data_IF_304655999491
#
_entry.id   IF_304655999491
#
_cell.length_a   1.000
_cell.length_b   1.000
_cell.length_c   1.000
_cell.angle_alpha   90.00
_cell.angle_beta   90.00
_cell.angle_gamma   90.00
#
_symmetry.space_group_name_H-M   'P 1'
#
loop_
_entity.id
_entity.type
_entity.pdbx_description
1 polymer ?
#
# COMPACT_ATOMS: atom_id res chain seq x y z
N UNK A 1 1.56 -32.40 -1.65
CA UNK A 1 3.10 -31.50 -1.64
C UNK A 1 2.22 -30.92 -0.43
N UNK A 2 4.07 -30.66 0.10
CA UNK A 2 4.05 -29.55 1.16
C UNK A 2 3.60 -27.94 1.18
N UNK A 3 2.24 -27.53 1.25
CA UNK A 3 1.62 -26.50 1.21
C UNK A 3 2.56 -25.20 1.54
N UNK A 4 2.77 -24.06 0.54
CA UNK A 4 3.10 -22.82 1.07
C UNK A 4 3.38 -22.48 2.66
N UNK A 5 4.29 -21.89 3.25
CA UNK A 5 4.29 -20.86 4.19
C UNK A 5 4.93 -19.80 3.86
N UNK A 6 3.32 -18.93 4.36
CA UNK A 6 3.75 -17.15 4.07
C UNK A 6 3.61 -16.61 5.72
N UNK A 7 4.44 -15.63 5.85
CA UNK A 7 5.06 -14.91 6.83
C UNK A 7 4.62 -13.30 6.64
N UNK A 8 3.74 -12.97 7.51
CA UNK A 8 3.35 -11.81 7.04
C UNK A 8 4.16 -10.80 8.86
N UNK A 9 5.19 -10.13 8.08
CA UNK A 9 6.00 -9.09 9.40
C UNK A 9 4.75 -7.87 9.31
N UNK A 10 3.75 -7.12 10.80
CA UNK A 10 3.24 -6.17 10.48
C UNK A 10 1.50 -7.20 10.52
N UNK A 11 1.39 -8.05 10.87
CA UNK A 11 0.07 -9.18 10.66
C UNK A 11 -1.01 -8.47 11.27
N UNK A 12 -1.09 -7.05 12.14
CA UNK A 12 -1.74 -6.45 12.59
C UNK A 12 -2.43 -5.47 11.97
N UNK A 13 -1.72 -5.38 10.66
CA UNK A 13 -1.99 -4.00 9.57
C UNK A 13 -3.63 -3.80 9.19
N UNK A 14 -4.41 -3.43 8.66
CA UNK A 14 -6.13 -2.90 8.47
C UNK A 14 -5.78 -3.68 7.31
N UNK A 15 -4.71 -3.89 6.05
CA UNK A 15 -4.30 -4.30 5.02
C UNK A 15 -4.42 -6.04 4.67
N UNK A 16 -3.82 -6.42 6.16
CA UNK A 16 -3.95 -7.70 5.72
C UNK A 16 -4.74 -8.56 5.55
N UNK A 17 -6.34 -8.11 5.73
CA UNK A 17 -7.41 -8.75 4.92
C UNK A 17 -7.39 -9.17 3.44
N UNK A 18 -7.13 -7.40 3.01
CA UNK A 18 -6.84 -7.68 1.74
C UNK A 18 -6.01 -8.55 0.87
N UNK A 19 -4.64 -8.81 1.42
CA UNK A 19 -3.48 -9.72 1.26
C UNK A 19 -4.34 -11.47 1.32
N UNK A 20 -4.78 -11.29 2.50
CA UNK A 20 -5.41 -12.73 2.67
C UNK A 20 -6.65 -13.18 1.11
N UNK A 21 -7.76 -12.18 1.50
CA UNK A 21 -8.64 -12.77 -0.39
C UNK A 21 -8.04 -12.74 -1.27
N UNK A 22 -7.04 -11.91 -1.94
CA UNK A 22 -6.03 -12.20 -2.61
C UNK A 22 -4.94 -13.78 -3.15
N UNK A 23 -5.43 -14.40 -1.63
CA UNK A 23 -4.18 -15.41 -1.32
C UNK A 23 -5.18 -16.66 -1.55
N UNK A 24 -6.75 -16.40 -1.30
CA UNK A 24 -7.95 -17.27 -1.04
C UNK A 24 -8.31 -17.63 -2.55
N UNK A 25 -8.50 -16.38 -3.50
CA UNK A 25 -9.07 -16.03 -4.50
C UNK A 25 -8.10 -16.70 -5.93
N UNK A 26 -6.92 -16.98 -5.26
CA UNK A 26 -5.59 -17.72 -6.14
C UNK A 26 -4.72 -18.98 -5.07
N UNK A 27 -5.80 -19.57 -4.64
CA UNK A 27 -5.33 -20.98 -3.65
C UNK A 27 -4.59 -22.17 -4.52
N UNK A 28 -5.69 -21.70 -6.18
CA UNK A 28 -5.40 -23.08 -6.80
C UNK A 28 -3.98 -22.93 -7.85
N UNK A 29 -3.51 -21.71 -7.90
CA UNK A 29 -2.01 -21.24 -8.58
C UNK A 29 -1.04 -21.65 -7.53
N UNK A 30 -1.44 -20.91 -6.20
CA UNK A 30 -0.26 -20.92 -5.45
C UNK A 30 -1.20 -21.83 -3.49
N UNK A 31 -1.27 -23.05 -3.40
CA UNK A 31 -1.01 -23.74 -2.36
C UNK A 31 -0.93 -23.38 -1.23
N UNK A 32 -1.44 -22.49 -0.56
CA UNK A 32 -0.94 -22.14 0.94
C UNK A 32 -1.30 -23.29 1.95
N UNK A 33 -0.29 -23.20 3.06
CA UNK A 33 -0.49 -24.16 4.06
C UNK A 33 -0.35 -24.01 5.16
N UNK A 34 0.52 -22.74 5.40
CA UNK A 34 0.09 -22.10 6.64
C UNK A 34 0.52 -20.61 6.57
N UNK A 35 0.07 -19.67 7.46
CA UNK A 35 -0.12 -18.41 7.59
C UNK A 35 0.03 -17.79 8.93
N UNK A 36 1.66 -17.53 8.84
CA UNK A 36 2.26 -16.68 10.07
C UNK A 36 1.77 -15.11 10.05
N UNK A 37 0.99 -14.94 10.86
CA UNK A 37 0.99 -12.96 11.16
C UNK A 37 1.72 -12.76 12.28
N UNK A 38 2.77 -11.92 12.38
CA UNK A 38 3.52 -10.97 13.05
C UNK A 38 3.66 -9.83 13.59
N UNK A 39 3.82 -9.77 14.80
CA UNK A 39 3.54 -8.19 14.96
C UNK A 39 4.07 -8.22 16.26
N UNK A 40 4.62 -6.81 16.62
CA UNK A 40 5.33 -6.18 18.13
C UNK A 40 3.66 -6.17 19.19
N UNK A 41 4.54 -6.08 20.73
CA UNK A 41 3.75 -6.06 21.29
C UNK A 41 2.73 -4.99 21.79
N UNK A 42 3.02 -4.08 21.08
CA UNK A 42 1.86 -2.73 20.85
C UNK A 42 1.05 -3.03 20.02
N UNK A 43 1.32 -4.59 18.91
CA UNK A 43 0.73 -4.62 17.62
C UNK A 43 -0.32 -6.13 17.81
N UNK A 44 -0.45 -6.86 19.05
CA UNK A 44 -0.56 -7.88 19.42
C UNK A 44 -2.28 -7.66 19.52
N UNK A 45 -3.16 -7.11 20.30
CA UNK A 45 -4.12 -6.97 19.83
C UNK A 45 -4.97 -7.13 18.56
N UNK A 46 -3.89 -5.69 17.89
CA UNK A 46 -4.42 -5.97 16.23
C UNK A 46 -4.17 -7.49 15.52
N UNK A 47 -3.08 -8.16 15.67
CA UNK A 47 -2.87 -9.28 14.96
C UNK A 47 -3.63 -10.60 15.32
N UNK A 48 -4.16 -10.45 16.86
CA UNK A 48 -4.98 -11.48 17.19
C UNK A 48 -6.57 -11.35 16.34
N UNK A 49 -6.72 -9.95 16.16
CA UNK A 49 -8.03 -9.87 15.56
C UNK A 49 -7.71 -10.19 14.23
N UNK A 50 -6.94 -9.45 13.22
CA UNK A 50 -6.89 -9.97 11.92
C UNK A 50 -6.56 -11.62 12.29
N UNK A 51 -5.91 -12.54 12.63
CA UNK A 51 -5.63 -13.64 12.69
C UNK A 51 -7.41 -14.77 12.97
N UNK A 52 -8.21 -14.27 14.08
CA UNK A 52 -9.42 -14.49 14.12
C UNK A 52 -10.54 -14.21 12.61
N UNK A 53 -10.13 -13.15 12.32
CA UNK A 53 -10.45 -12.73 10.99
C UNK A 53 -10.45 -13.50 10.01
N UNK A 54 -9.09 -13.59 9.64
CA UNK A 54 -8.51 -15.06 8.85
C UNK A 54 -9.16 -15.92 8.89
N UNK A 55 -8.74 -16.94 9.57
CA UNK A 55 -10.31 -17.95 9.96
C UNK A 55 -11.52 -18.05 9.65
N UNK A 56 -12.03 -17.02 9.77
CA UNK A 56 -13.49 -17.15 9.53
C UNK A 56 -13.26 -16.51 7.84
N UNK A 57 -12.88 -15.93 7.33
CA UNK A 57 -12.81 -15.77 5.43
C UNK A 57 -12.04 -17.07 5.07
N UNK A 58 -10.79 -18.17 5.20
CA UNK A 58 -10.28 -19.21 5.21
C UNK A 58 -11.69 -20.28 4.81
N UNK A 59 -12.46 -19.93 6.18
CA UNK A 59 -13.68 -21.31 6.43
C UNK A 59 -14.83 -21.45 5.68
N UNK A 60 -14.88 -19.42 5.29
CA UNK A 60 -16.03 -18.86 4.25
C UNK A 60 -15.54 -19.58 2.95
N UNK A 61 -13.96 -19.67 2.75
CA UNK A 61 -13.60 -20.12 1.59
C UNK A 61 -13.95 -22.09 1.24
N UNK A 62 -14.21 -22.64 1.94
CA UNK A 62 -13.75 -23.93 2.44
C UNK A 62 -12.54 -24.49 2.26
N UNK A 63 -11.66 -23.67 2.56
CA UNK A 63 -10.23 -24.39 2.80
C UNK A 63 -9.51 -24.52 4.23
N UNK A 64 -8.67 -25.10 4.44
CA UNK A 64 -7.97 -25.41 5.31
C UNK A 64 -6.58 -25.16 5.08
N UNK A 65 -6.46 -23.46 5.78
CA UNK A 65 -5.08 -23.01 5.81
C UNK A 65 -4.61 -23.06 7.73
N UNK A 66 -3.58 -22.96 7.71
CA UNK A 66 -3.51 -23.01 9.11
C UNK A 66 -3.15 -21.35 9.68
N UNK A 67 -3.31 -20.77 10.53
CA UNK A 67 -3.35 -19.65 10.50
C UNK A 67 -2.35 -19.59 12.16
N UNK A 68 -1.92 -19.17 12.40
CA UNK A 68 -0.84 -18.70 13.42
C UNK A 68 -0.52 -16.73 13.73
N UNK A 69 -1.31 -16.65 14.75
CA UNK A 69 -0.35 -15.04 15.24
C UNK A 69 0.67 -15.42 16.25
N UNK A 70 1.52 -14.24 16.30
CA UNK A 70 3.04 -14.75 17.11
C UNK A 70 3.49 -13.39 16.77
N UNK A 71 4.34 -13.15 18.17
CA UNK A 71 5.24 -12.13 18.50
C UNK A 71 6.97 -12.79 18.35
N UNK A 72 6.87 -14.26 17.97
CA UNK A 72 8.12 -14.40 18.07
C UNK A 72 8.48 -14.96 16.27
N UNK A 73 8.96 -13.53 15.87
CA UNK A 73 9.44 -13.46 14.27
C UNK A 73 10.63 -14.67 14.28
N UNK A 74 11.05 -15.19 14.68
CA UNK A 74 12.41 -16.20 14.77
C UNK A 74 11.29 -17.34 14.21
N UNK A 75 10.89 -17.66 15.04
CA UNK A 75 9.62 -19.13 15.20
C UNK A 75 9.30 -18.90 13.83
N UNK A 76 8.37 -17.89 13.45
CA UNK A 76 7.99 -17.52 12.47
C UNK A 76 8.74 -17.47 11.01
N UNK A 77 9.40 -17.23 10.64
CA UNK A 77 10.10 -16.98 9.57
C UNK A 77 11.16 -18.79 9.46
N UNK A 78 11.49 -19.38 10.16
CA UNK A 78 12.28 -20.82 9.77
C UNK A 78 11.11 -21.75 8.81
N UNK A 79 12.25 -21.57 8.23
CA UNK A 79 11.33 -22.48 6.86
C UNK A 79 10.02 -21.89 6.12
N UNK A 80 9.90 -20.55 6.17
CA UNK A 80 8.93 -19.77 4.94
C UNK A 80 9.32 -19.48 3.76
N UNK A 81 8.09 -19.95 3.27
CA UNK A 81 8.55 -19.94 1.55
C UNK A 81 8.70 -18.42 0.89
N UNK A 82 7.63 -17.32 1.37
CA UNK A 82 7.40 -16.11 1.55
C UNK A 82 7.29 -15.21 2.85
N UNK A 83 7.74 -14.42 2.61
CA UNK A 83 7.82 -13.32 3.62
C UNK A 83 7.33 -11.56 3.32
N UNK A 84 5.79 -11.66 3.29
CA UNK A 84 5.65 -10.38 3.20
C UNK A 84 5.61 -8.92 4.40
N UNK A 85 6.58 -8.61 3.84
CA UNK A 85 6.85 -6.81 4.67
C UNK A 85 5.54 -5.86 4.65
N UNK A 86 4.93 -5.11 5.83
CA UNK A 86 3.56 -4.15 6.01
C UNK A 86 3.79 -3.68 6.83
N UNK A 87 4.78 -3.60 7.99
CA UNK A 87 4.70 -2.93 9.62
C UNK A 87 5.10 -0.97 8.94
N UNK A 88 4.79 -0.62 10.29
CA UNK A 88 5.13 1.15 10.39
C UNK A 88 5.91 0.77 11.75
N UNK A 89 7.06 1.41 11.38
CA UNK A 89 7.93 1.87 12.59
C UNK A 89 7.98 2.69 13.00
N UNK A 90 7.45 2.83 14.39
CA UNK A 90 6.55 4.18 15.37
C UNK A 90 5.30 3.99 15.25
N UNK A 91 4.73 3.02 14.61
CA UNK A 91 3.25 2.62 14.43
C UNK A 91 2.26 4.17 13.66
N UNK A 92 1.29 5.10 13.93
CA UNK A 92 0.65 5.78 13.44
C UNK A 92 1.28 7.43 13.93
N UNK A 93 1.94 7.19 15.44
CA UNK A 93 2.34 8.25 16.25
C UNK A 93 3.52 8.72 15.81
N UNK A 94 4.59 7.94 15.19
CA UNK A 94 5.93 8.14 14.46
C UNK A 94 5.06 8.98 13.36
N UNK A 95 4.02 8.47 12.60
CA UNK A 95 3.98 9.12 11.08
C UNK A 95 3.13 10.43 11.51
N UNK A 96 2.18 10.96 12.20
CA UNK A 96 2.10 11.99 12.68
C UNK A 96 2.70 12.92 13.44
N UNK A 97 3.83 12.71 13.91
CA UNK A 97 4.91 13.37 14.10
C UNK A 97 5.74 13.77 12.82
N UNK A 98 6.14 13.43 11.63
CA UNK A 98 6.68 13.36 10.82
C UNK A 98 6.15 14.31 9.80
N UNK A 99 4.73 14.74 9.63
CA UNK A 99 3.90 15.09 9.39
C UNK A 99 3.72 16.29 9.85
N UNK A 100 3.71 16.21 11.19
CA UNK A 100 3.54 17.75 11.99
C UNK A 100 4.69 18.76 12.55
N UNK A 101 6.04 17.73 12.10
CA UNK A 101 7.01 18.64 12.29
C UNK A 101 7.71 19.36 11.09
N UNK A 102 7.37 18.46 9.94
CA UNK A 102 7.27 18.63 8.66
C UNK A 102 6.45 20.30 8.73
N UNK A 103 5.93 20.12 8.68
CA UNK A 103 4.48 21.14 8.51
C UNK A 103 4.81 22.78 9.51
N UNK A 104 5.47 22.12 10.88
CA UNK A 104 5.86 23.44 11.59
C UNK A 104 6.87 24.12 11.16
N UNK A 105 8.26 23.69 9.80
CA UNK A 105 8.48 24.73 9.05
C UNK A 105 8.43 24.62 7.79
N UNK A 106 7.32 24.54 7.35
CA UNK A 106 6.44 25.08 6.14
C UNK A 106 7.41 23.79 4.88
N UNK A 107 7.00 22.98 5.05
CA UNK A 107 7.77 21.81 4.44
C UNK A 107 6.67 20.65 4.48
N UNK A 108 6.49 20.07 3.12
CA UNK A 108 5.37 19.18 3.07
C UNK A 108 5.58 17.99 4.18
N UNK A 109 4.18 17.35 4.92
CA UNK A 109 4.32 16.46 5.54
C UNK A 109 3.50 15.45 5.24
N UNK A 110 4.73 14.18 4.54
CA UNK A 110 4.29 13.25 3.97
C UNK A 110 4.82 12.03 4.59
N UNK A 111 4.30 10.80 4.37
CA UNK A 111 4.34 9.48 5.39
C UNK A 111 5.67 8.90 3.81
N UNK A 112 5.95 9.11 3.14
CA UNK A 112 7.03 8.60 2.03
C UNK A 112 7.63 9.79 1.23
N UNK A 113 7.36 11.41 0.88
CA UNK A 113 8.16 12.04 0.38
C UNK A 113 8.79 13.15 1.58
N UNK A 114 9.73 13.61 0.90
CA UNK A 114 9.88 14.93 1.53
C UNK A 114 10.83 14.66 2.79
N UNK A 115 10.73 15.49 4.04
CA UNK A 115 10.95 15.55 5.38
C UNK A 115 10.30 13.87 6.13
N UNK A 116 9.78 13.95 6.02
CA UNK A 116 8.71 12.47 6.63
C UNK A 116 8.56 11.53 6.30
N UNK A 117 9.07 10.69 5.13
CA UNK A 117 9.51 10.15 3.64
C UNK A 117 10.73 10.03 4.56
N UNK A 118 11.57 10.86 4.34
CA UNK A 118 13.14 10.35 5.15
C UNK A 118 13.09 10.11 6.55
N UNK A 119 12.46 10.46 7.24
CA UNK A 119 12.73 10.12 8.92
C UNK A 119 11.57 8.56 9.01
N UNK A 120 10.86 8.12 8.34
CA UNK A 120 10.16 7.07 8.36
C UNK A 120 11.68 6.15 8.16
N UNK A 121 11.90 6.60 6.78
CA UNK A 121 13.27 5.55 6.15
C UNK A 121 14.31 5.43 7.37
N UNK A 122 14.46 6.24 7.84
CA UNK A 122 15.67 6.26 8.80
C UNK A 122 15.31 4.94 10.37
N UNK A 123 14.13 5.21 10.32
CA UNK A 123 13.34 4.23 11.53
C UNK A 123 12.89 2.96 10.68
N UNK A 124 12.77 2.97 9.39
CA UNK A 124 12.55 1.60 8.81
C UNK A 124 13.47 1.12 7.99
N UNK A 125 14.20 1.04 7.64
CA UNK A 125 15.53 0.47 7.41
C UNK A 125 16.61 -0.16 8.28
N UNK A 126 16.80 0.30 9.29
CA UNK A 126 17.60 -0.61 10.46
C UNK A 126 16.73 -1.77 11.01
N UNK A 127 15.27 -2.09 10.92
CA UNK A 127 14.15 -2.83 11.13
C UNK A 127 14.19 -3.91 10.10
N UNK A 128 14.13 -3.64 8.95
CA UNK A 128 14.07 -3.68 7.48
C UNK A 128 15.52 -5.23 7.26
N UNK A 129 16.25 -4.07 7.68
CA UNK A 129 17.69 -5.32 7.78
C UNK A 129 18.02 -6.55 8.81
N UNK A 130 17.76 -5.88 9.94
CA UNK A 130 17.49 -7.02 11.24
C UNK A 130 16.65 -8.17 10.63
N UNK A 131 15.39 -7.82 9.53
CA UNK A 131 14.71 -8.69 9.42
C UNK A 131 15.38 -9.77 8.21
N UNK A 132 16.07 -8.65 7.41
CA UNK A 132 16.77 -10.02 5.99
C UNK A 132 18.19 -10.76 7.19
N UNK A 133 18.76 -9.74 7.81
CA UNK A 133 19.64 -11.18 8.79
C UNK A 133 18.65 -12.42 9.24
N UNK A 134 18.00 -12.39 9.63
CA UNK A 134 16.94 -13.29 10.27
C UNK A 134 16.60 -13.57 9.32
N UNK A 135 16.53 -13.61 7.92
CA UNK A 135 15.48 -14.64 6.80
C UNK A 135 16.80 -15.08 5.84
N UNK A 136 18.42 -14.56 5.90
CA UNK A 136 19.26 -15.67 5.93
C UNK A 136 19.66 -16.31 6.85
N UNK A 137 19.39 -16.33 7.74
CA UNK A 137 19.45 -17.55 8.66
C UNK A 137 18.47 -18.74 8.65
N UNK A 138 17.24 -17.98 8.50
CA UNK A 138 15.85 -19.23 9.03
C UNK A 138 15.25 -19.41 8.08
N UNK A 139 15.54 -18.73 7.08
CA UNK A 139 14.57 -19.14 5.20
C UNK A 139 15.55 -18.24 3.94
N UNK A 140 16.70 -18.72 4.31
CA UNK A 140 17.34 -18.72 2.86
C UNK A 140 17.29 -18.53 1.65
N UNK A 141 16.32 -19.31 0.95
CA UNK A 141 14.86 -19.67 0.28
C UNK A 141 13.63 -19.02 0.10
N UNK A 142 13.68 -18.35 0.69
CA UNK A 142 12.40 -17.21 1.09
C UNK A 142 12.67 -16.40 0.19
N UNK A 143 11.45 -15.62 -0.68
CA UNK A 143 11.02 -14.17 -1.10
C UNK A 143 10.69 -13.40 -0.04
N UNK A 144 10.99 -12.37 0.19
CA UNK A 144 10.96 -10.92 0.89
C UNK A 144 10.09 -10.51 -0.43
N UNK A 145 8.92 -9.98 -0.14
CA UNK A 145 7.87 -9.29 -0.94
C UNK A 145 7.23 -7.93 0.30
N UNK A 146 8.07 -6.87 -0.22
CA UNK A 146 8.35 -5.20 0.51
C UNK A 146 7.03 -4.96 0.50
N UNK A 147 6.09 -4.46 1.13
CA UNK A 147 5.05 -3.57 0.87
C UNK A 147 5.41 -2.56 1.94
N UNK A 148 6.16 -2.65 3.14
CA UNK A 148 6.58 -1.26 3.94
C UNK A 148 6.70 -0.32 3.38
N UNK A 149 7.11 0.75 3.73
CA UNK A 149 7.11 2.23 2.82
C UNK A 149 8.44 2.92 4.06
N UNK A 150 9.02 3.62 3.46
CA UNK A 150 9.29 3.89 2.13
C UNK A 150 9.98 2.77 1.23
N UNK A 151 9.11 2.51 0.21
CA UNK A 151 9.23 0.94 -0.45
C UNK A 151 10.64 0.37 -0.78
N UNK A 152 10.83 2.12 -2.02
CA UNK A 152 12.03 2.45 -2.81
C UNK A 152 13.43 2.37 -1.78
N UNK A 153 13.44 2.97 -0.99
CA UNK A 153 14.55 2.95 -0.60
C UNK A 153 14.61 1.86 0.41
N UNK A 154 13.11 1.30 1.25
CA UNK A 154 13.93 -0.28 2.47
C UNK A 154 14.26 -1.10 0.93
N UNK A 155 13.71 -1.20 -0.11
CA UNK A 155 14.16 -2.10 -0.98
C UNK A 155 15.58 -2.39 -1.54
N UNK A 156 15.78 -0.89 -1.93
CA UNK A 156 17.08 -0.32 -2.01
C UNK A 156 18.03 -0.76 -1.02
N UNK A 157 18.12 -0.36 0.36
CA UNK A 157 18.68 -0.53 1.39
C UNK A 157 19.12 -2.28 1.63
N UNK A 158 17.86 -3.17 1.31
CA UNK A 158 18.28 -4.62 1.22
C UNK A 158 18.89 -5.03 0.27
N UNK A 159 18.52 -4.64 -1.20
CA UNK A 159 19.64 -4.75 -1.98
C UNK A 159 21.41 -4.90 -1.92
N UNK A 160 21.57 -3.89 -1.47
CA UNK A 160 22.69 -3.78 -1.41
C UNK A 160 23.61 -4.07 -0.11
N UNK A 161 22.52 -4.54 1.54
CA UNK A 161 23.35 -5.02 1.93
C UNK A 161 23.15 -6.19 3.16
N UNK A 162 21.98 -6.90 1.90
CA UNK A 162 21.59 -8.73 2.61
C UNK A 162 22.24 -9.29 1.11
N UNK A 163 21.56 -10.53 0.54
CA UNK A 163 22.09 -11.68 0.22
C UNK A 163 20.54 -12.50 -0.39
N UNK A 164 19.41 -11.89 0.65
CA UNK A 164 17.63 -12.26 0.08
C UNK A 164 17.43 -12.19 -1.18
N UNK A 165 16.24 -12.73 -1.21
CA UNK A 165 15.70 -12.74 -2.90
C UNK A 165 14.95 -11.63 -2.50
N UNK A 166 14.80 -10.35 -2.46
CA UNK A 166 13.67 -9.28 -2.23
C UNK A 166 13.06 -8.82 -3.96
N UNK A 167 11.73 -8.19 -3.63
CA UNK A 167 11.09 -7.64 -4.26
C UNK A 167 10.13 -6.51 -3.90
N UNK A 168 10.45 -4.79 -4.07
CA UNK A 168 9.48 -4.08 -3.39
C UNK A 168 8.49 -3.52 -4.20
N UNK A 169 7.22 -3.69 -4.00
CA UNK A 169 5.38 -3.86 -4.30
C UNK A 169 5.01 -1.95 -4.05
N UNK A 170 4.41 -1.59 -4.75
CA UNK A 170 3.46 -0.56 -5.00
C UNK A 170 2.28 -0.88 -5.56
N UNK A 171 1.17 -0.32 -5.09
CA UNK A 171 -0.01 -0.32 -5.78
C UNK A 171 -0.87 1.02 -6.50
N UNK A 172 0.48 1.81 -6.90
CA UNK A 172 0.26 3.30 -7.86
C UNK A 172 0.51 2.26 -9.31
N UNK A 173 1.40 1.61 -9.81
CA UNK A 173 1.04 1.53 -11.37
C UNK A 173 -0.43 0.84 -11.46
N UNK A 174 -0.62 -0.43 -10.23
CA UNK A 174 -1.88 -0.80 -10.69
C UNK A 174 -3.27 -0.15 -10.77
N UNK A 175 -3.28 0.58 -9.94
CA UNK A 175 -4.04 1.79 -9.90
C UNK A 175 -4.17 2.43 -11.26
N UNK A 176 -3.16 2.91 -11.52
CA UNK A 176 -2.82 3.63 -12.98
C UNK A 176 -3.64 2.53 -14.33
N UNK A 177 -2.89 1.56 -14.02
CA UNK A 177 -3.56 0.40 -14.88
C UNK A 177 -5.25 0.71 -15.09
N UNK A 178 -5.82 0.00 -14.04
CA UNK A 178 -7.14 0.22 -13.82
C UNK A 178 -8.02 1.42 -14.17
N UNK A 179 -7.70 2.50 -14.03
CA UNK A 179 -8.16 3.68 -14.48
C UNK A 179 -8.11 3.80 -16.01
N UNK A 180 -6.88 3.87 -16.52
CA UNK A 180 -6.71 3.27 -18.27
C UNK A 180 -7.72 2.17 -18.71
N UNK A 181 -7.98 1.32 -18.08
CA UNK A 181 -8.81 -0.09 -18.78
C UNK A 181 -9.68 0.84 -18.46
N UNK A 182 -10.53 1.22 -17.32
CA UNK A 182 -11.89 2.39 -17.16
C UNK A 182 -12.27 3.25 -18.24
N UNK A 183 -11.15 3.92 -18.32
CA UNK A 183 -11.07 5.24 -19.62
C UNK A 183 -11.33 4.87 -20.78
N UNK A 184 -10.96 3.28 -21.12
CA UNK A 184 -10.89 3.13 -22.45
C UNK A 184 -12.24 1.85 -22.89
N UNK A 185 -12.91 1.71 -21.47
CA UNK A 185 -14.29 1.05 -21.30
C UNK A 185 -13.56 -0.81 -22.10
N UNK A 186 -12.51 -0.72 -21.58
CA UNK A 186 -11.70 -2.20 -22.08
C UNK A 186 -12.82 -3.09 -20.59
N UNK A 187 -13.04 -4.44 -21.19
CA UNK A 187 -13.39 -5.52 -20.57
C UNK A 187 -12.47 -6.22 -19.60
N UNK A 188 -11.65 -6.15 -20.57
CA UNK A 188 -10.18 -7.07 -20.32
C UNK A 188 -8.76 -6.51 -19.74
N UNK A 189 -8.76 -6.13 -18.69
CA UNK A 189 -7.10 -5.54 -18.04
C UNK A 189 -6.26 -5.81 -18.89
N UNK A 190 -5.77 -7.53 -19.40
CA UNK A 190 -4.29 -7.71 -20.18
C UNK A 190 -4.45 -7.26 -21.65
N UNK A 191 -5.61 -6.54 -22.12
CA UNK A 191 -5.91 -5.80 -23.28
C UNK A 191 -4.97 -4.74 -23.49
N UNK A 192 -4.58 -4.09 -22.22
CA UNK A 192 -4.24 -2.80 -22.02
C UNK A 192 -3.00 -2.90 -21.48
N UNK A 193 -1.25 -2.60 -22.08
CA UNK A 193 -0.18 -2.87 -21.80
C UNK A 193 0.89 -1.56 -21.59
N UNK A 194 1.04 -1.01 -20.11
CA UNK A 194 1.02 0.06 -19.44
C UNK A 194 2.74 0.13 -19.52
N UNK A 195 3.67 0.71 -20.22
CA UNK A 195 4.72 1.23 -19.84
C UNK A 195 5.21 2.00 -18.93
N UNK A 196 5.83 2.06 -17.78
CA UNK A 196 5.91 2.72 -16.86
C UNK A 196 8.05 2.89 -16.28
N UNK A 197 8.07 3.93 -15.89
CA UNK A 197 9.28 3.54 -16.04
C UNK A 197 9.55 5.02 -14.50
N UNK A 198 10.46 4.71 -13.54
CA UNK A 198 10.97 5.49 -12.48
C UNK A 198 11.39 4.75 -11.45
N UNK A 199 11.13 5.57 -10.27
CA UNK A 199 11.53 5.48 -8.36
C UNK A 199 10.25 4.69 -8.03
N UNK A 200 9.65 4.13 -6.77
CA UNK A 200 8.52 3.95 -5.83
C UNK A 200 8.41 5.43 -5.50
N UNK A 201 6.84 5.63 -5.27
CA UNK A 201 6.18 6.70 -5.76
C UNK A 201 7.08 7.84 -6.66
N UNK A 202 7.44 7.67 -7.69
CA UNK A 202 8.16 8.88 -8.23
C UNK A 202 8.34 7.97 -9.80
N UNK A 203 6.76 7.61 -10.43
CA UNK A 203 6.68 7.32 -11.82
C UNK A 203 6.08 7.84 -12.68
N UNK A 204 6.69 7.25 -14.07
CA UNK A 204 5.69 8.38 -14.99
C UNK A 204 5.45 7.01 -16.34
N UNK A 205 3.74 7.12 -16.79
CA UNK A 205 3.12 6.13 -17.84
C UNK A 205 3.95 6.89 -18.86
N UNK A 206 4.59 5.80 -19.67
CA UNK A 206 5.30 6.54 -20.62
C UNK A 206 4.39 5.51 -22.23
N UNK A 207 4.05 5.10 -21.95
CA UNK A 207 3.04 4.28 -23.00
C UNK A 207 2.69 3.69 -22.10
N UNK A 208 0.93 3.30 -23.85
CA UNK A 208 0.05 2.87 -23.28
C UNK A 208 -0.24 2.52 -24.64
N UNK A 209 -0.49 0.59 -24.39
CA UNK A 209 -0.86 0.71 -25.40
C UNK A 209 -2.35 -0.58 -25.33
N UNK A 210 -3.57 -0.09 -25.73
CA UNK A 210 -5.00 -1.12 -26.33
C UNK A 210 -4.33 -1.97 -27.38
N UNK A 211 -4.92 -3.49 -27.65
CA UNK A 211 -4.43 -3.56 -28.80
C UNK A 211 -3.52 -3.68 -29.77
N UNK A 212 -2.24 -3.19 -29.23
CA UNK A 212 -0.81 -2.74 -29.83
C UNK A 212 -1.28 -1.46 -30.76
N UNK A 213 -2.31 -0.60 -29.67
CA UNK A 213 -2.75 0.75 -30.42
C UNK A 213 -2.24 1.59 -29.79
N UNK A 214 -1.31 3.05 -29.78
CA UNK A 214 -1.10 3.76 -28.60
C UNK A 214 -2.40 4.17 -28.56
N UNK A 215 -2.24 4.57 -27.17
CA UNK A 215 -3.13 5.79 -26.44
C UNK A 215 -2.67 6.74 -25.44
N UNK A 216 -1.63 6.91 -25.25
CA UNK A 216 -1.07 8.16 -24.24
C UNK A 216 -1.48 9.38 -24.48
N UNK A 217 -1.28 9.88 -26.11
CA UNK A 217 -2.01 11.22 -26.22
C UNK A 217 -3.51 11.53 -25.76
N UNK A 218 -4.14 11.05 -26.28
CA UNK A 218 -5.82 10.68 -25.88
C UNK A 218 -5.66 10.59 -24.23
N UNK A 219 -5.64 9.84 -23.52
CA UNK A 219 -5.42 9.59 -22.07
C UNK A 219 -4.79 11.08 -21.29
N UNK A 220 -3.48 11.37 -21.81
CA UNK A 220 -3.41 13.08 -21.89
C UNK A 220 -4.31 14.11 -21.54
N UNK A 221 -5.13 14.23 -23.05
CA UNK A 221 -6.14 15.14 -23.21
C UNK A 221 -7.33 14.70 -22.57
N UNK A 222 -8.24 13.70 -22.09
CA UNK A 222 -8.86 13.25 -21.24
C UNK A 222 -8.21 13.77 -19.72
N UNK A 223 -7.27 13.65 -19.29
CA UNK A 223 -6.99 14.19 -17.84
C UNK A 223 -7.22 15.63 -17.78
N UNK A 224 -6.70 16.44 -19.15
CA UNK A 224 -6.21 17.68 -19.35
C UNK A 224 -8.19 18.43 -19.46
N UNK A 225 -9.12 17.55 -19.43
CA UNK A 225 -10.17 17.76 -19.97
C UNK A 225 -10.86 17.86 -18.25
N UNK A 226 -10.40 17.48 -17.23
CA UNK A 226 -10.38 17.09 -16.00
C UNK A 226 -10.94 15.46 -16.06
N UNK A 227 -10.75 14.77 -16.79
CA UNK A 227 -11.02 13.19 -16.25
C UNK A 227 -10.05 12.42 -15.90
N UNK A 228 -9.78 12.65 -14.90
CA UNK A 228 -8.41 11.62 -14.48
C UNK A 228 -8.68 10.21 -13.50
N UNK A 229 -8.71 9.47 -14.53
CA UNK A 229 -9.23 8.00 -13.93
C UNK A 229 -7.84 7.40 -13.29
N UNK A 230 -6.57 7.78 -13.04
CA UNK A 230 -5.40 7.04 -12.46
C UNK A 230 -5.16 7.61 -11.40
N UNK A 231 -6.10 8.71 -10.42
CA UNK A 231 -5.61 8.65 -9.19
C UNK A 231 -6.44 7.78 -8.61
N UNK A 232 -5.56 7.43 -7.04
CA UNK A 232 -6.22 6.97 -6.12
C UNK A 232 -7.42 7.40 -5.58
N UNK A 233 -8.52 6.56 -5.16
CA UNK A 233 -10.00 7.20 -4.81
C UNK A 233 -9.29 7.92 -3.09
N UNK A 234 -8.47 8.18 -2.33
CA UNK A 234 -8.21 8.23 -1.33
C UNK A 234 -7.28 10.16 -1.66
N UNK A 235 -7.20 10.28 -2.68
CA UNK A 235 -6.08 11.83 -3.00
C UNK A 235 -6.87 12.39 -3.29
N UNK A 236 -7.48 13.55 -2.67
CA UNK A 236 -8.54 14.94 -3.14
C UNK A 236 -8.35 15.24 -4.80
N UNK A 237 -9.80 15.39 -5.70
CA UNK A 237 -9.25 15.61 -6.99
C UNK A 237 -8.86 16.80 -7.31
N UNK A 238 -7.75 16.58 -7.95
CA UNK A 238 -7.12 17.86 -8.77
C UNK A 238 -6.70 18.02 -10.09
N UNK A 239 -6.16 18.87 -10.56
CA UNK A 239 -5.80 19.24 -12.07
C UNK A 239 -4.06 19.23 -12.01
N UNK A 240 -3.77 18.58 -12.85
CA UNK A 240 -2.64 19.02 -13.23
C UNK A 240 -2.65 19.99 -14.24
N UNK A 241 -1.42 21.40 -13.88
CA UNK A 241 -1.00 22.21 -15.04
C UNK A 241 -1.03 21.94 -16.10
N UNK A 242 -2.25 22.34 -17.13
CA UNK A 242 -1.98 21.33 -18.46
C UNK A 242 -1.17 21.31 -19.46
N UNK A 243 -0.24 22.45 -19.19
CA UNK A 243 1.25 22.46 -20.19
C UNK A 243 2.22 21.57 -19.54
N UNK A 244 2.04 20.99 -18.13
CA UNK A 244 2.98 20.15 -17.56
C UNK A 244 3.36 18.63 -18.66
N UNK A 245 1.71 18.10 -18.46
CA UNK A 245 1.66 17.05 -19.58
C UNK A 245 1.68 16.90 -20.40
N UNK A 246 1.32 17.98 -21.36
CA UNK A 246 1.84 17.86 -22.31
C UNK A 246 3.20 18.42 -22.95
N UNK A 247 3.65 18.86 -21.94
CA UNK A 247 5.45 19.71 -22.27
C UNK A 247 5.89 17.86 -21.79
N UNK A 248 5.85 17.26 -21.29
CA UNK A 248 6.19 15.81 -20.55
C UNK A 248 6.38 14.59 -21.75
N UNK A 249 4.72 14.81 -22.24
CA UNK A 249 4.95 13.56 -23.36
C UNK A 249 4.19 12.72 -22.06
N UNK A 250 4.16 12.50 -21.36
CA UNK A 250 3.71 11.57 -19.94
C UNK A 250 3.44 11.57 -18.84
N UNK A 251 2.44 10.60 -18.09
CA UNK A 251 1.67 10.94 -17.07
C UNK A 251 2.37 10.65 -15.95
N UNK A 252 2.71 11.79 -15.14
CA UNK A 252 3.21 11.39 -13.41
C UNK A 252 2.28 10.78 -12.63
N UNK A 253 2.66 9.97 -11.91
CA UNK A 253 2.07 9.48 -11.02
C UNK A 253 1.63 10.56 -9.59
N UNK A 254 0.42 10.15 -8.93
CA UNK A 254 0.14 11.26 -7.75
C UNK A 254 0.85 11.98 -7.14
N UNK A 255 1.93 11.16 -6.58
CA UNK A 255 3.05 11.37 -5.74
C UNK A 255 3.59 12.49 -6.05
N UNK A 256 4.15 12.90 -7.74
CA UNK A 256 4.95 13.86 -8.43
C UNK A 256 4.13 15.26 -7.98
N UNK A 257 2.77 15.76 -7.93
CA UNK A 257 2.18 16.55 -7.10
C UNK A 257 3.38 17.54 -5.79
N UNK A 258 3.50 16.56 -5.06
CA UNK A 258 4.93 16.92 -4.10
C UNK A 258 6.05 17.49 -4.42
N UNK A 259 5.75 17.60 -5.93
CA UNK A 259 7.30 18.48 -6.48
C UNK A 259 6.72 19.00 -7.35
N UNK A 260 5.97 18.93 -8.83
CA UNK A 260 5.01 19.58 -9.49
C UNK A 260 4.23 21.06 -8.82
N UNK A 261 3.57 20.52 -7.45
CA UNK A 261 2.53 21.33 -7.05
C UNK A 261 2.46 21.52 -5.49
N UNK A 262 4.37 21.60 -5.23
CA UNK A 262 4.46 21.49 -3.75
C UNK A 262 3.72 22.64 -3.22
N UNK A 263 3.73 24.10 -3.83
CA UNK A 263 3.06 25.07 -2.63
C UNK A 263 1.50 24.99 -2.77
N UNK A 264 0.93 24.57 -3.90
CA UNK A 264 -0.87 24.31 -3.62
C UNK A 264 -1.17 22.87 -2.40
N UNK A 265 0.07 21.73 -2.77
CA UNK A 265 0.13 21.29 -1.66
C UNK A 265 0.44 21.14 0.00
N UNK A 266 1.80 22.34 -0.05
CA UNK A 266 1.40 22.65 0.88
C UNK A 266 0.42 23.76 2.01
N UNK A 267 0.10 24.07 0.86
CA UNK A 267 -1.18 24.93 1.46
C UNK A 267 -2.13 24.54 1.95
N UNK A 268 -2.24 23.56 1.66
CA UNK A 268 -3.33 22.52 1.65
C UNK A 268 -3.42 21.45 2.98
N UNK A 269 -1.78 21.35 3.04
CA UNK A 269 -2.12 20.19 3.99
C UNK A 269 -1.89 21.46 5.16
N UNK A 270 -1.35 22.36 5.38
CA UNK A 270 -1.64 23.67 6.51
C UNK A 270 -2.55 23.81 7.11
N UNK A 271 -3.48 23.92 5.48
CA UNK A 271 -5.01 24.24 5.93
C UNK A 271 -5.72 22.87 6.91
N UNK A 272 -5.26 21.71 6.44
CA UNK A 272 -6.00 19.95 6.87
C UNK A 272 -5.22 20.06 8.57
N UNK A 273 -4.03 20.54 8.68
CA UNK A 273 -3.53 20.51 9.98
C UNK A 273 -4.35 21.14 10.80
N UNK A 274 -4.80 22.52 10.19
CA UNK A 274 -5.15 23.10 11.60
C UNK A 274 -6.74 23.13 11.64
N UNK A 275 -7.67 22.19 11.51
CA UNK A 275 -8.93 21.97 11.05
C UNK A 275 -9.03 20.34 11.18
N UNK A 276 -9.24 19.62 10.36
CA UNK A 276 -9.51 18.40 10.78
C UNK A 276 -8.19 17.20 11.00
N UNK A 277 -7.38 17.69 10.96
CA UNK A 277 -5.93 16.94 11.44
C UNK A 277 -5.19 16.59 10.23
N UNK A 278 -3.93 16.32 10.50
CA UNK A 278 -2.98 15.61 9.74
C UNK A 278 -3.63 14.39 9.06
N UNK A 279 -2.84 13.94 8.19
CA UNK A 279 -3.38 12.48 7.50
C UNK A 279 -2.95 11.05 8.49
N UNK A 280 -2.08 11.43 9.18
CA UNK A 280 -2.02 10.25 10.33
C UNK A 280 -2.62 9.91 11.58
N UNK A 281 -3.60 11.67 11.63
CA UNK A 281 -4.44 11.57 12.51
C UNK A 281 -5.60 10.92 12.25
N UNK A 282 -6.10 11.60 10.86
CA UNK A 282 -7.58 11.06 10.02
C UNK A 282 -7.27 9.32 10.13
N UNK A 283 -6.08 8.49 9.71
CA UNK A 283 -5.90 7.53 9.48
C UNK A 283 -5.88 6.84 10.95
N UNK A 284 -5.56 7.31 12.26
CA UNK A 284 -5.19 7.01 13.46
C UNK A 284 -7.07 6.72 13.87
N UNK A 285 -7.84 7.76 13.74
CA UNK A 285 -9.32 7.36 13.67
C UNK A 285 -9.93 6.49 12.94
N UNK A 286 -9.67 6.24 11.74
CA UNK A 286 -10.35 5.35 10.75
C UNK A 286 -9.67 3.39 11.50
N UNK A 287 -8.78 3.61 11.51
CA UNK A 287 -8.33 2.53 12.10
C UNK A 287 -8.91 1.82 13.22
N UNK A 288 -8.99 2.59 13.93
CA UNK A 288 -10.04 2.07 15.29
C UNK A 288 -11.20 1.73 15.00
N UNK A 289 -12.03 2.54 14.09
CA UNK A 289 -13.55 2.28 13.68
C UNK A 289 -12.86 0.77 12.56
N UNK A 290 -12.39 0.73 11.99
CA UNK A 290 -12.33 -0.62 11.27
C UNK A 290 -11.93 -2.11 12.13
N UNK A 291 -10.78 -1.98 12.97
CA UNK A 291 -10.71 -3.03 14.11
C UNK A 291 -11.66 -3.46 14.82
N UNK A 292 -12.84 -2.30 15.42
CA UNK A 292 -14.17 -2.96 15.88
C UNK A 292 -14.81 -3.29 14.96
N UNK A 293 -14.67 -3.44 13.68
CA UNK A 293 -15.95 -4.12 12.62
C UNK A 293 -15.44 -5.70 12.68
N UNK A 294 -13.68 -5.52 12.75
CA UNK A 294 -13.18 -6.72 12.53
C UNK A 294 -13.53 -7.58 13.74
N UNK A 295 -13.57 -7.38 14.70
CA UNK A 295 -14.01 -8.60 15.88
C UNK A 295 -15.23 -8.98 15.08
N UNK A 296 -16.31 -8.42 14.81
CA UNK A 296 -17.77 -8.79 14.46
C UNK A 296 -17.69 -10.12 13.62
N UNK A 297 -18.38 -10.71 13.07
CA UNK A 297 -19.02 -11.94 11.84
C UNK A 297 -18.65 -11.49 10.67
N UNK A 298 -17.93 -12.52 10.17
CA UNK A 298 -17.06 -11.84 8.58
C UNK A 298 -18.48 -11.15 7.97
N UNK A 299 -18.27 -10.19 7.65
CA UNK A 299 -19.62 -9.44 6.75
C UNK A 299 -20.18 -10.20 5.75
N UNK A 300 -21.22 -10.20 5.06
CA UNK A 300 -21.80 -10.79 4.01
C UNK A 300 -21.41 -9.78 2.68
N UNK A 301 -21.34 -10.54 1.69
CA UNK A 301 -21.16 -9.88 0.22
C UNK A 301 -21.20 -8.48 -0.08
N UNK A 302 -22.65 -8.25 0.32
CA UNK A 302 -22.97 -6.53 0.32
C UNK A 302 -21.94 -5.32 1.43
N UNK A 303 -21.25 -6.12 2.13
CA UNK A 303 -20.49 -5.36 2.80
C UNK A 303 -18.43 -5.33 2.14
N UNK A 304 -18.66 -6.14 1.17
CA UNK A 304 -17.35 -5.89 0.64
C UNK A 304 -16.81 -4.92 -0.28
N UNK A 305 -18.28 -4.50 -0.70
CA UNK A 305 -17.81 -3.06 -0.98
C UNK A 305 -17.23 -1.48 0.00
N UNK A 306 -17.51 -1.76 0.83
CA UNK A 306 -16.95 -1.07 2.43
C UNK A 306 -15.50 -1.23 2.96
N UNK A 307 -15.32 -2.74 2.52
CA UNK A 307 -13.86 -2.77 3.25
C UNK A 307 -13.32 -2.29 1.68
N UNK A 308 -13.26 -2.65 0.66
CA UNK A 308 -12.08 -1.84 -0.33
C UNK A 308 -12.56 -0.39 -0.13
N UNK A 309 -13.76 0.01 0.21
CA UNK A 309 -13.46 1.56 0.70
C UNK A 309 -12.58 1.81 1.89
N UNK A 310 -12.85 1.34 3.31
CA UNK A 310 -12.17 1.63 4.25
C UNK A 310 -10.75 1.70 4.50
N UNK A 311 -10.29 0.79 3.66
CA UNK A 311 -8.23 0.04 3.21
C UNK A 311 -7.98 1.67 2.33
N UNK A 312 -8.65 1.78 1.12
CA UNK A 312 -8.36 2.29 0.17
C UNK A 312 -8.83 3.60 -0.36
N UNK A 313 -9.54 4.40 0.61
CA UNK A 313 -10.82 5.31 0.28
C UNK A 313 -12.07 5.56 0.90
N UNK A 314 -12.22 5.78 2.04
CA UNK A 314 -13.56 7.33 2.17
C UNK A 314 -13.58 7.74 3.86
N UNK A 315 -13.55 9.13 4.02
CA UNK A 315 -14.59 9.69 5.13
C UNK A 315 -15.74 10.65 3.92
N UNK A 316 -17.14 10.12 4.69
CA UNK A 316 -18.30 10.46 3.63
C UNK A 316 -18.11 11.98 3.68
N UNK A 317 -18.08 12.46 2.44
CA UNK A 317 -18.22 13.95 2.42
C UNK A 317 -19.60 14.46 3.03
N UNK A 318 -19.77 15.36 3.74
CA UNK A 318 -20.73 16.70 4.02
C UNK A 318 -21.23 16.90 2.82
N UNK A 319 -22.57 16.89 2.72
CA UNK A 319 -23.14 17.76 1.48
C UNK A 319 -22.70 18.98 1.63
N UNK A 320 -22.19 19.56 0.66
CA UNK A 320 -21.67 20.96 0.44
C UNK A 320 -23.54 21.43 0.76
N UNK A 321 -23.72 22.26 1.82
CA UNK A 321 -24.79 23.57 1.51
C UNK A 321 -24.47 25.04 0.72
#
# INVERSE_FOLDING_TARGET
MSGLKIVVIGGGSSYTPELIEGLLNRYHEMPVASLWLVDIEEGKEKVEIIAGLAQRMIAKAGLTIEVVATLDRESALRDADFVCSQFRAGCLDARISDERISLKYGLIGQETNGLGGFANACRTIPIALEIAADMERLCPDAWLLNFTNPSGMVTEAILRHSRIKAVGLCNVPVIMQKGITTLLQCADEKEVVMQVAGLNHFIFVRQILHKGTEWLPEVIAEINAGRDPLVPRNIPPFRWPSHLLQGLGMIPCAYLRYYYMKDDLLRQELAEAGGEGTRGEVVKQLEKILFDQYRGPAPGSQTEGRWKGAAASTIPRRPAS
#
